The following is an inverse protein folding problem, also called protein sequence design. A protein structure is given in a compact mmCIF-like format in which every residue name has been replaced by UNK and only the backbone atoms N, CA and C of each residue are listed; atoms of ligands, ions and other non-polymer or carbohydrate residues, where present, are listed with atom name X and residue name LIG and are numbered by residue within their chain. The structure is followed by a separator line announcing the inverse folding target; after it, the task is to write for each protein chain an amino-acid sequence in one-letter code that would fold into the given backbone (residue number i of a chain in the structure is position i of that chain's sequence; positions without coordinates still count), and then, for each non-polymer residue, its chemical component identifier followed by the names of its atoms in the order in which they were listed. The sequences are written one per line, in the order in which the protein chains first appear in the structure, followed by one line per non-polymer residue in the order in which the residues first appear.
data_IF_157435074932
#
_entry.id   IF_157435074932
#
_cell.length_a   1.000
_cell.length_b   1.000
_cell.length_c   1.000
_cell.angle_alpha   90.00
_cell.angle_beta   90.00
_cell.angle_gamma   90.00
#
_symmetry.space_group_name_H-M   'P 1'
#
loop_
_entity.id
_entity.type
_entity.pdbx_description
1 polymer ?
2 polymer ?
3 water ?
#
# COMPACT_ATOMS: atom_id res chain seq x y z
N UNK A 1 43.24 -25.84 -28.84
CA UNK A 1 42.04 -26.32 -28.16
C UNK A 1 41.89 -25.73 -26.75
N UNK A 2 42.99 -25.72 -26.00
CA UNK A 2 42.98 -25.19 -24.64
C UNK A 2 42.80 -23.67 -24.64
N UNK A 3 43.44 -23.00 -25.60
CA UNK A 3 43.32 -21.56 -25.71
C UNK A 3 41.90 -21.24 -26.15
N UNK A 4 41.38 -22.06 -27.06
CA UNK A 4 40.03 -21.89 -27.56
C UNK A 4 39.05 -21.96 -26.40
N UNK A 5 39.20 -23.00 -25.58
CA UNK A 5 38.34 -23.18 -24.42
C UNK A 5 38.47 -21.98 -23.49
N UNK A 6 39.71 -21.57 -23.24
CA UNK A 6 39.97 -20.42 -22.39
C UNK A 6 39.27 -19.16 -22.90
N UNK A 7 39.33 -18.93 -24.21
CA UNK A 7 38.68 -17.78 -24.83
C UNK A 7 37.17 -17.86 -24.66
N UNK A 8 36.62 -19.05 -24.88
CA UNK A 8 35.19 -19.27 -24.73
C UNK A 8 34.78 -18.91 -23.31
N UNK A 9 35.51 -19.46 -22.34
CA UNK A 9 35.25 -19.20 -20.93
C UNK A 9 35.21 -17.71 -20.63
N UNK A 10 36.25 -17.00 -21.06
CA UNK A 10 36.32 -15.56 -20.82
C UNK A 10 35.12 -14.84 -21.41
N UNK A 11 34.77 -15.18 -22.65
CA UNK A 11 33.62 -14.58 -23.30
C UNK A 11 32.36 -14.85 -22.48
N UNK A 12 32.18 -16.11 -22.09
CA UNK A 12 31.03 -16.50 -21.29
C UNK A 12 30.97 -15.68 -20.00
N UNK A 13 32.10 -15.61 -19.30
CA UNK A 13 32.19 -14.86 -18.06
C UNK A 13 31.77 -13.40 -18.21
N UNK A 14 32.30 -12.71 -19.21
CA UNK A 14 31.94 -11.32 -19.43
C UNK A 14 30.44 -11.17 -19.59
N UNK A 15 29.89 -11.98 -20.48
CA UNK A 15 28.46 -11.97 -20.73
C UNK A 15 27.68 -12.33 -19.47
N UNK A 16 28.16 -13.31 -18.72
CA UNK A 16 27.48 -13.71 -17.50
C UNK A 16 27.45 -12.57 -16.47
N UNK A 17 28.56 -11.85 -16.34
CA UNK A 17 28.62 -10.75 -15.39
C UNK A 17 27.64 -9.67 -15.84
N UNK A 18 27.60 -9.41 -17.15
CA UNK A 18 26.67 -8.41 -17.66
C UNK A 18 25.22 -8.79 -17.37
N UNK A 19 24.91 -10.07 -17.56
CA UNK A 19 23.57 -10.58 -17.33
C UNK A 19 23.20 -10.40 -15.87
N UNK A 20 24.12 -10.74 -14.98
CA UNK A 20 23.84 -10.60 -13.57
C UNK A 20 23.64 -9.12 -13.22
N UNK A 21 24.38 -8.25 -13.89
CA UNK A 21 24.24 -6.83 -13.65
C UNK A 21 22.84 -6.36 -13.98
N UNK A 22 22.32 -6.83 -15.11
CA UNK A 22 20.97 -6.48 -15.56
C UNK A 22 19.93 -6.98 -14.57
N UNK A 23 20.12 -8.20 -14.08
CA UNK A 23 19.21 -8.77 -13.12
C UNK A 23 19.26 -7.94 -11.84
N UNK A 24 20.45 -7.48 -11.47
CA UNK A 24 20.60 -6.66 -10.27
C UNK A 24 19.82 -5.35 -10.42
N UNK A 25 19.89 -4.76 -11.61
CA UNK A 25 19.15 -3.54 -11.90
C UNK A 25 17.65 -3.80 -11.71
N UNK A 26 17.18 -4.92 -12.24
CA UNK A 26 15.79 -5.32 -12.13
C UNK A 26 15.38 -5.49 -10.66
N UNK A 27 16.25 -6.10 -9.87
CA UNK A 27 15.98 -6.31 -8.45
C UNK A 27 15.85 -4.96 -7.75
N UNK A 28 16.74 -4.03 -8.10
CA UNK A 28 16.72 -2.68 -7.57
C UNK A 28 15.38 -2.02 -7.88
N UNK A 29 14.97 -2.15 -9.14
CA UNK A 29 13.71 -1.58 -9.59
C UNK A 29 12.57 -2.15 -8.77
N UNK A 30 12.56 -3.46 -8.57
CA UNK A 30 11.52 -4.13 -7.80
C UNK A 30 11.48 -3.62 -6.37
N UNK A 31 12.65 -3.46 -5.77
CA UNK A 31 12.76 -2.95 -4.41
C UNK A 31 12.05 -1.61 -4.36
N UNK A 32 12.44 -0.72 -5.27
CA UNK A 32 11.83 0.60 -5.33
C UNK A 32 10.31 0.51 -5.48
N UNK A 33 9.86 -0.34 -6.39
CA UNK A 33 8.45 -0.55 -6.66
C UNK A 33 7.68 -0.95 -5.42
N UNK A 34 8.19 -1.91 -4.66
CA UNK A 34 7.50 -2.35 -3.45
C UNK A 34 7.40 -1.24 -2.39
N UNK A 35 8.46 -0.45 -2.24
CA UNK A 35 8.49 0.65 -1.28
C UNK A 35 7.43 1.70 -1.62
N UNK A 36 7.31 1.97 -2.92
CA UNK A 36 6.32 2.91 -3.42
C UNK A 36 4.94 2.40 -3.04
N UNK A 37 4.70 1.12 -3.27
CA UNK A 37 3.43 0.52 -2.91
C UNK A 37 3.15 0.70 -1.42
N UNK A 38 4.16 0.43 -0.61
CA UNK A 38 4.06 0.59 0.81
C UNK A 38 3.63 2.01 1.20
N UNK A 39 4.18 3.00 0.55
CA UNK A 39 3.83 4.39 0.78
C UNK A 39 2.41 4.72 0.35
N UNK A 40 2.02 4.23 -0.78
CA UNK A 40 0.73 4.44 -1.31
C UNK A 40 -0.30 3.88 -0.30
N UNK A 41 -0.13 2.67 0.12
CA UNK A 41 -0.99 2.08 1.12
C UNK A 41 -1.24 3.01 2.32
N UNK A 42 -0.21 3.61 2.86
CA UNK A 42 -0.34 4.49 3.99
C UNK A 42 -1.30 5.59 3.67
N UNK A 43 -1.13 6.18 2.53
CA UNK A 43 -1.98 7.23 2.07
C UNK A 43 -3.44 6.82 1.92
N UNK A 44 -3.69 5.67 1.32
CA UNK A 44 -4.99 5.18 1.10
C UNK A 44 -5.63 4.87 2.41
N UNK A 45 -4.95 4.12 3.26
CA UNK A 45 -5.47 3.81 4.56
C UNK A 45 -6.02 5.07 5.26
N UNK A 46 -5.22 6.11 5.30
CA UNK A 46 -5.54 7.34 5.96
C UNK A 46 -6.75 7.99 5.33
N UNK A 47 -6.69 8.31 4.06
CA UNK A 47 -7.87 8.89 3.44
C UNK A 47 -9.12 8.05 3.63
N UNK A 48 -9.03 6.76 3.30
CA UNK A 48 -10.18 5.88 3.43
C UNK A 48 -10.72 5.88 4.86
N UNK A 49 -9.83 5.74 5.83
CA UNK A 49 -10.27 5.69 7.22
C UNK A 49 -10.90 7.00 7.64
N UNK A 50 -10.31 8.11 7.21
CA UNK A 50 -10.84 9.42 7.53
C UNK A 50 -12.26 9.53 6.98
N UNK A 51 -12.43 9.13 5.73
CA UNK A 51 -13.73 9.20 5.11
C UNK A 51 -14.74 8.35 5.89
N UNK A 52 -14.36 7.12 6.23
CA UNK A 52 -15.24 6.25 6.98
C UNK A 52 -15.66 6.87 8.30
N UNK A 53 -14.69 7.43 9.01
CA UNK A 53 -14.92 8.06 10.29
C UNK A 53 -15.90 9.20 10.15
N UNK A 54 -15.66 10.06 9.16
CA UNK A 54 -16.53 11.19 8.91
C UNK A 54 -17.95 10.72 8.63
N UNK A 55 -18.07 9.70 7.79
CA UNK A 55 -19.37 9.17 7.42
C UNK A 55 -20.11 8.68 8.65
N UNK A 56 -19.40 7.95 9.50
CA UNK A 56 -19.98 7.43 10.72
C UNK A 56 -20.46 8.58 11.59
N UNK A 57 -19.56 9.52 11.85
CA UNK A 57 -19.89 10.68 12.66
C UNK A 57 -21.07 11.42 12.05
N UNK A 58 -21.05 11.56 10.73
CA UNK A 58 -22.12 12.24 10.03
C UNK A 58 -23.46 11.58 10.32
N UNK A 59 -23.54 10.26 10.22
CA UNK A 59 -24.80 9.58 10.50
C UNK A 59 -25.27 9.78 11.94
N UNK A 60 -24.35 9.75 12.90
CA UNK A 60 -24.70 9.96 14.30
C UNK A 60 -25.32 11.35 14.44
N UNK A 61 -24.65 12.33 13.85
CA UNK A 61 -25.13 13.70 13.88
C UNK A 61 -26.52 13.80 13.27
N UNK A 62 -26.70 13.16 12.12
CA UNK A 62 -27.96 13.18 11.40
C UNK A 62 -29.07 12.56 12.24
N UNK A 63 -28.77 11.45 12.90
CA UNK A 63 -29.74 10.77 13.74
C UNK A 63 -30.18 11.76 14.81
N UNK A 64 -29.23 12.39 15.50
CA UNK A 64 -29.56 13.38 16.52
C UNK A 64 -30.46 14.48 15.96
N UNK A 65 -30.04 15.05 14.84
CA UNK A 65 -30.79 16.11 14.19
C UNK A 65 -32.21 15.71 13.87
N UNK A 66 -32.38 14.57 13.21
CA UNK A 66 -33.71 14.11 12.87
C UNK A 66 -34.57 13.84 14.10
N UNK A 67 -33.97 13.30 15.16
CA UNK A 67 -34.69 13.04 16.40
C UNK A 67 -35.24 14.36 16.95
N UNK A 68 -34.36 15.36 16.99
CA UNK A 68 -34.75 16.68 17.46
C UNK A 68 -35.87 17.25 16.60
N UNK A 69 -35.75 17.10 15.29
CA UNK A 69 -36.76 17.61 14.38
C UNK A 69 -38.10 16.93 14.63
N UNK A 70 -38.08 15.62 14.84
CA UNK A 70 -39.30 14.87 15.10
C UNK A 70 -39.95 15.42 16.36
N UNK A 71 -39.17 15.59 17.42
CA UNK A 71 -39.70 16.11 18.67
C UNK A 71 -40.35 17.48 18.46
N UNK A 72 -39.63 18.33 17.75
CA UNK A 72 -40.08 19.68 17.45
C UNK A 72 -41.42 19.65 16.73
N UNK A 73 -41.51 18.83 15.69
CA UNK A 73 -42.74 18.72 14.92
C UNK A 73 -43.90 18.25 15.80
N UNK A 74 -43.64 17.27 16.66
CA UNK A 74 -44.66 16.75 17.56
C UNK A 74 -45.18 17.89 18.44
N UNK A 75 -44.26 18.66 19.01
CA UNK A 75 -44.65 19.78 19.86
C UNK A 75 -45.47 20.82 19.09
N UNK A 76 -45.05 21.08 17.86
CA UNK A 76 -45.75 22.04 17.01
C UNK A 76 -47.18 21.57 16.80
N UNK A 77 -47.35 20.29 16.49
CA UNK A 77 -48.69 19.77 16.28
C UNK A 77 -49.52 19.84 17.56
N UNK A 78 -48.90 19.59 18.71
CA UNK A 78 -49.60 19.70 19.97
C UNK A 78 -50.14 21.13 20.11
N UNK A 79 -49.27 22.11 19.88
CA UNK A 79 -49.68 23.51 19.96
C UNK A 79 -50.81 23.83 18.99
N UNK A 80 -50.70 23.32 17.77
CA UNK A 80 -51.69 23.56 16.73
C UNK A 80 -53.04 22.98 17.10
N UNK A 81 -53.03 21.80 17.71
CA UNK A 81 -54.24 21.10 18.11
C UNK A 81 -54.87 21.78 19.31
N UNK A 82 -54.04 22.42 20.13
CA UNK A 82 -54.52 23.16 21.27
C UNK A 82 -55.17 24.45 20.78
N UNK A 83 -54.66 24.99 19.67
CA UNK A 83 -55.20 26.20 19.08
C UNK A 83 -56.62 25.98 18.55
N UNK B 1 -52.13 16.06 8.97
CA UNK B 1 -50.74 15.64 8.94
C UNK B 1 -50.16 15.44 10.34
N UNK B 2 -49.42 14.35 10.52
CA UNK B 2 -48.78 14.05 11.78
C UNK B 2 -47.28 14.24 11.73
N UNK B 3 -46.60 13.63 12.69
CA UNK B 3 -45.14 13.71 12.72
C UNK B 3 -44.58 12.76 11.66
N UNK B 4 -43.60 13.22 10.87
CA UNK B 4 -43.08 12.33 9.83
C UNK B 4 -42.08 11.29 10.32
N UNK B 5 -42.05 10.15 9.63
CA UNK B 5 -41.10 9.09 9.94
C UNK B 5 -39.77 9.52 9.35
N UNK B 6 -38.79 9.77 10.20
CA UNK B 6 -37.49 10.21 9.73
C UNK B 6 -36.38 9.25 10.13
N UNK B 7 -36.40 8.05 9.58
CA UNK B 7 -35.39 7.06 9.90
C UNK B 7 -34.04 7.38 9.28
N UNK B 8 -32.98 7.01 9.99
CA UNK B 8 -31.62 7.21 9.51
C UNK B 8 -30.67 6.15 10.04
N UNK B 9 -30.19 5.31 9.14
CA UNK B 9 -29.28 4.24 9.51
C UNK B 9 -27.90 4.76 9.93
N UNK B 10 -27.48 4.40 11.13
CA UNK B 10 -26.17 4.80 11.62
C UNK B 10 -25.14 3.96 10.88
N UNK B 11 -24.12 4.61 10.33
CA UNK B 11 -23.07 3.86 9.66
C UNK B 11 -21.97 3.52 10.67
N UNK B 12 -21.70 2.23 10.84
CA UNK B 12 -20.66 1.78 11.75
C UNK B 12 -19.43 1.42 10.94
N UNK B 13 -18.47 2.32 10.95
CA UNK B 13 -17.25 2.16 10.17
C UNK B 13 -16.34 0.98 10.49
N UNK B 14 -15.94 0.29 9.43
CA UNK B 14 -14.94 -0.77 9.50
C UNK B 14 -13.61 -0.16 9.07
N UNK B 15 -12.66 -0.10 9.98
CA UNK B 15 -11.43 0.62 9.68
C UNK B 15 -10.46 -0.28 8.93
N UNK B 16 -9.83 0.30 7.92
CA UNK B 16 -8.85 -0.37 7.10
C UNK B 16 -7.53 -0.33 7.85
N UNK B 17 -7.02 -1.48 8.28
CA UNK B 17 -5.74 -1.53 8.97
C UNK B 17 -4.75 -2.27 8.07
N UNK B 18 -3.84 -1.51 7.45
CA UNK B 18 -2.88 -2.05 6.50
C UNK B 18 -1.46 -2.07 7.04
N UNK B 19 -1.29 -1.93 8.36
CA UNK B 19 0.04 -1.72 8.92
C UNK B 19 0.89 -2.98 8.82
N UNK B 20 0.30 -4.15 9.07
CA UNK B 20 1.01 -5.40 8.88
C UNK B 20 1.50 -5.58 7.46
N UNK B 21 0.61 -5.33 6.49
CA UNK B 21 0.94 -5.48 5.11
C UNK B 21 2.01 -4.50 4.65
N UNK B 22 1.92 -3.32 5.21
CA UNK B 22 2.79 -2.23 4.97
C UNK B 22 4.24 -2.37 4.58
N UNK B 23 5.26 -2.78 5.23
CA UNK B 23 5.57 -3.37 6.50
C UNK B 23 6.12 -4.73 6.15
N UNK B 24 5.24 -5.56 5.65
CA UNK B 24 5.59 -6.78 5.05
C UNK B 24 6.25 -6.27 3.72
N UNK B 25 5.60 -5.35 3.03
CA UNK B 25 6.13 -4.76 1.81
C UNK B 25 7.48 -4.14 2.12
N UNK B 26 7.55 -3.30 3.13
CA UNK B 26 8.77 -2.67 3.55
C UNK B 26 9.88 -3.67 3.69
N UNK B 27 9.59 -4.74 4.42
CA UNK B 27 10.52 -5.84 4.64
C UNK B 27 11.00 -6.44 3.32
N UNK B 28 10.07 -6.70 2.39
CA UNK B 28 10.47 -7.23 1.09
C UNK B 28 11.36 -6.25 0.35
N UNK B 29 11.03 -4.96 0.40
CA UNK B 29 11.79 -3.99 -0.38
C UNK B 29 13.22 -3.89 0.15
N UNK B 30 13.39 -3.98 1.48
CA UNK B 30 14.75 -3.94 2.01
C UNK B 30 15.50 -5.25 1.79
N UNK B 31 14.81 -6.40 1.87
CA UNK B 31 15.46 -7.65 1.51
C UNK B 31 15.96 -7.62 0.07
N UNK B 32 15.15 -7.08 -0.85
CA UNK B 32 15.61 -6.97 -2.24
C UNK B 32 16.80 -6.02 -2.35
N UNK B 33 16.79 -4.94 -1.58
CA UNK B 33 17.95 -4.05 -1.59
C UNK B 33 19.22 -4.78 -1.14
N UNK B 34 19.12 -5.49 -0.02
CA UNK B 34 20.27 -6.22 0.49
C UNK B 34 20.76 -7.25 -0.53
N UNK B 35 19.82 -7.86 -1.26
CA UNK B 35 20.18 -8.77 -2.33
C UNK B 35 21.02 -8.07 -3.38
N UNK B 36 20.66 -6.83 -3.71
CA UNK B 36 21.44 -6.10 -4.71
C UNK B 36 22.88 -5.91 -4.26
N UNK B 37 23.09 -5.64 -2.97
CA UNK B 37 24.45 -5.45 -2.48
C UNK B 37 25.25 -6.75 -2.59
N UNK B 38 24.67 -7.85 -2.09
CA UNK B 38 25.34 -9.15 -2.18
C UNK B 38 25.63 -9.53 -3.63
N UNK B 39 24.68 -9.27 -4.52
CA UNK B 39 24.85 -9.62 -5.93
C UNK B 39 25.97 -8.81 -6.57
N UNK B 40 26.10 -7.53 -6.20
CA UNK B 40 27.24 -6.76 -6.68
C UNK B 40 28.56 -7.43 -6.27
N UNK B 41 28.65 -7.87 -5.01
CA UNK B 41 29.86 -8.58 -4.56
C UNK B 41 30.11 -9.80 -5.44
N UNK B 42 29.10 -10.66 -5.56
CA UNK B 42 29.25 -11.92 -6.29
C UNK B 42 29.61 -11.68 -7.75
N UNK B 43 29.10 -10.60 -8.34
CA UNK B 43 29.38 -10.28 -9.74
C UNK B 43 30.85 -9.92 -9.90
N UNK B 44 31.37 -9.05 -9.02
CA UNK B 44 32.80 -8.75 -9.08
C UNK B 44 33.64 -10.02 -8.86
N UNK B 45 33.15 -10.94 -8.03
CA UNK B 45 33.86 -12.21 -7.82
C UNK B 45 33.90 -13.05 -9.10
N UNK B 46 32.78 -13.12 -9.82
CA UNK B 46 32.77 -13.84 -11.09
C UNK B 46 33.71 -13.18 -12.08
N UNK B 47 33.76 -11.85 -12.05
CA UNK B 47 34.67 -11.13 -12.93
C UNK B 47 36.14 -11.43 -12.61
N UNK B 48 36.45 -11.74 -11.35
CA UNK B 48 37.84 -12.02 -10.99
C UNK B 48 38.37 -13.34 -11.55
N UNK B 49 37.50 -14.22 -12.07
CA UNK B 49 37.91 -15.54 -12.52
C UNK B 49 38.31 -15.58 -13.99
N UNK B 50 38.33 -14.43 -14.67
CA UNK B 50 38.82 -14.35 -16.04
C UNK B 50 40.28 -14.83 -16.11
N UNK B 51 40.56 -15.81 -17.02
CA UNK B 51 41.91 -16.37 -17.15
C UNK B 51 42.74 -15.51 -18.08
N UNK B 52 44.05 -15.55 -17.84
CA UNK B 52 45.05 -14.85 -18.64
C UNK B 52 46.11 -15.89 -19.01
N UNK B 53 45.86 -16.65 -20.07
CA UNK B 53 46.80 -17.71 -20.46
C UNK B 53 47.66 -17.33 -21.67
#
# INVERSE_FOLDING_TARGET
NQQILANAFNQAIGNITQAFGKVNDAIHQTSKGLATVAKVLAKVQDVVNTQGQALSHLTVQLQNNFQAISSSISDIYNRLDELS
GGVPELTLDIFNATYLNLTGEIDDLEFRSEKLHNTTVELAILIDNINNTLVNL
#
